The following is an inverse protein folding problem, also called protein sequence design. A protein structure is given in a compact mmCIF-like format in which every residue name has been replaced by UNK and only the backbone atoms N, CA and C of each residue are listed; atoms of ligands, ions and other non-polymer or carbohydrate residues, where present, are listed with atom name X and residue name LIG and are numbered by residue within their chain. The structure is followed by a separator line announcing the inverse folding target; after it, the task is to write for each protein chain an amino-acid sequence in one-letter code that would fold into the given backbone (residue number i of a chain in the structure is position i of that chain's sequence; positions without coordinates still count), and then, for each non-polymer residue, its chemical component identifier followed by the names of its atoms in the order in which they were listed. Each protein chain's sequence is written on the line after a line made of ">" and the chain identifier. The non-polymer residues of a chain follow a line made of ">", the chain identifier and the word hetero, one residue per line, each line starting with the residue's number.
data_IF_934517343363
#
_entry.id   IF_934517343363
#
_cell.length_a   1.000
_cell.length_b   1.000
_cell.length_c   1.000
_cell.angle_alpha   90.00
_cell.angle_beta   90.00
_cell.angle_gamma   90.00
#
_symmetry.space_group_name_H-M   'P 1'
#
loop_
_entity.id
_entity.type
_entity.pdbx_description
1 polymer ?
#
# COMPACT_ATOMS: atom_id res chain seq x y z
N UNK A 1 2.92 -46.83 17.56
CA UNK A 1 2.24 -46.54 16.46
C UNK A 1 2.04 -45.77 15.62
N UNK A 2 2.24 -44.44 15.02
CA UNK A 2 2.04 -43.15 14.65
C UNK A 2 2.07 -43.31 13.73
N UNK A 3 0.53 -43.20 12.82
CA UNK A 3 0.25 -43.00 11.59
C UNK A 3 0.47 -42.01 11.08
N UNK A 4 1.86 -41.75 10.26
CA UNK A 4 2.19 -40.99 9.88
C UNK A 4 1.31 -40.62 8.61
N UNK A 5 0.60 -39.59 8.11
CA UNK A 5 -0.38 -38.69 7.10
C UNK A 5 -0.01 -39.29 5.85
N UNK A 6 -0.72 -40.05 5.19
CA UNK A 6 -0.21 -40.82 4.00
C UNK A 6 0.06 -39.82 2.62
N UNK A 7 1.31 -39.74 2.24
CA UNK A 7 1.90 -38.46 1.46
C UNK A 7 1.13 -39.08 0.11
N UNK A 8 0.40 -38.20 -0.28
CA UNK A 8 -0.27 -38.39 -1.53
C UNK A 8 0.43 -38.33 -3.09
N UNK A 9 1.23 -39.00 -3.45
CA UNK A 9 2.03 -39.18 -4.56
C UNK A 9 0.75 -38.44 -5.74
N UNK A 10 1.00 -36.80 -5.94
CA UNK A 10 0.45 -36.38 -7.56
C UNK A 10 0.77 -36.53 -8.81
N UNK A 11 0.18 -37.43 -9.61
CA UNK A 11 0.51 -38.29 -11.13
C UNK A 11 1.84 -37.54 -11.64
N UNK A 12 3.04 -38.46 -11.81
CA UNK A 12 4.02 -38.08 -12.99
C UNK A 12 5.04 -37.01 -12.19
N UNK A 13 4.83 -36.29 -11.20
CA UNK A 13 5.68 -35.60 -10.39
C UNK A 13 6.73 -36.27 -9.46
N UNK A 14 6.27 -36.79 -8.65
CA UNK A 14 6.52 -37.66 -7.51
C UNK A 14 6.18 -36.84 -6.06
N UNK A 15 6.16 -37.09 -5.18
CA UNK A 15 6.07 -36.67 -3.75
C UNK A 15 6.37 -35.10 -3.30
N UNK A 16 5.49 -34.84 -3.43
CA UNK A 16 5.00 -33.00 -3.03
C UNK A 16 5.54 -33.15 -1.37
N UNK A 17 6.16 -31.89 -0.72
CA UNK A 17 6.36 -31.51 0.16
C UNK A 17 5.46 -30.39 0.11
N UNK A 18 4.18 -30.39 1.25
CA UNK A 18 3.22 -29.34 1.08
C UNK A 18 3.36 -28.72 2.59
N UNK A 19 4.22 -29.27 3.17
CA UNK A 19 5.34 -28.19 4.02
C UNK A 19 5.95 -27.29 4.09
N UNK A 20 6.89 -27.17 3.02
CA UNK A 20 7.92 -26.69 2.68
C UNK A 20 7.16 -25.13 1.38
N UNK A 21 6.18 -24.81 1.32
CA UNK A 21 5.85 -24.11 0.22
C UNK A 21 6.74 -22.34 0.61
N UNK A 22 6.94 -21.89 -0.57
CA UNK A 22 7.86 -20.46 -0.56
C UNK A 22 6.71 -19.64 -1.23
N UNK A 23 7.10 -18.24 -1.32
CA UNK A 23 6.54 -17.41 -2.26
C UNK A 23 7.62 -17.09 -3.02
N UNK A 24 7.80 -16.31 -3.99
CA UNK A 24 8.65 -16.00 -4.85
C UNK A 24 9.15 -14.58 -4.38
N UNK A 25 7.96 -13.76 -3.56
CA UNK A 25 8.30 -12.66 -3.13
C UNK A 25 7.86 -12.98 -2.07
N UNK A 26 8.75 -12.10 -0.94
CA UNK A 26 8.38 -12.16 0.65
C UNK A 26 7.14 -11.00 1.18
N UNK A 27 7.06 -10.17 -0.31
CA UNK A 27 6.27 -9.34 0.34
C UNK A 27 5.02 -9.77 -0.59
N UNK A 28 3.48 -9.78 -0.12
CA UNK A 28 2.18 -9.27 -0.85
C UNK A 28 1.62 -7.88 -0.26
N UNK A 29 1.38 -7.22 -1.11
CA UNK A 29 0.94 -5.82 -0.85
C UNK A 29 -0.85 -5.73 -1.63
N UNK A 30 -1.62 -5.54 -0.55
CA UNK A 30 -3.08 -5.97 -1.32
C UNK A 30 -3.32 -3.89 -1.41
N UNK A 31 -4.27 -3.26 -2.34
CA UNK A 31 -4.98 -2.10 -2.01
C UNK A 31 -6.37 -2.66 -2.21
N UNK A 32 -7.08 -1.77 -0.80
CA UNK A 32 -7.97 -1.84 -0.37
C UNK A 32 -8.74 -0.41 -0.80
N UNK A 33 -10.00 0.12 -1.56
CA UNK A 33 -10.47 1.63 -1.70
C UNK A 33 -11.10 2.02 -0.65
N UNK A 34 -10.93 2.73 -0.44
CA UNK A 34 -11.58 3.90 0.77
C UNK A 34 -12.57 4.29 0.32
N UNK A 35 -13.98 4.10 0.90
CA UNK A 35 -15.00 4.43 -0.08
C UNK A 35 -15.79 5.73 0.99
N UNK A 36 -15.16 5.58 2.07
CA UNK A 36 -15.51 7.17 2.72
C UNK A 36 -14.56 7.05 3.99
N UNK A 37 -14.08 8.55 4.55
CA UNK A 37 -13.40 8.36 5.43
C UNK A 37 -14.27 9.27 7.01
N UNK A 38 -13.44 8.75 7.62
CA UNK A 38 -14.35 9.84 9.49
C UNK A 38 -13.96 11.20 9.25
N UNK A 39 -14.14 11.75 9.88
CA UNK A 39 -13.72 13.21 9.72
C UNK A 39 -12.59 13.35 10.70
N UNK A 40 -12.11 12.52 11.32
CA UNK A 40 -10.53 12.19 12.31
C UNK A 40 -9.40 12.04 11.05
N UNK A 41 -9.90 11.22 10.14
CA UNK A 41 -9.15 10.28 9.14
C UNK A 41 -8.34 11.80 8.22
N UNK A 42 -9.75 12.19 7.75
CA UNK A 42 -9.60 13.32 7.12
C UNK A 42 -8.76 14.23 7.66
N UNK A 43 -8.57 14.97 8.44
CA UNK A 43 -7.91 15.92 8.93
C UNK A 43 -6.85 14.98 9.36
N UNK A 44 -6.19 13.90 9.42
CA UNK A 44 -4.98 13.51 9.69
C UNK A 44 -4.49 13.74 8.08
N UNK A 45 -4.97 12.77 6.88
CA UNK A 45 -5.14 12.99 5.77
C UNK A 45 -4.35 14.49 4.98
N UNK A 46 -5.30 15.52 5.28
CA UNK A 46 -4.93 17.09 5.10
C UNK A 46 -3.73 17.27 5.68
N UNK A 47 -3.33 16.84 7.21
CA UNK A 47 -2.40 17.31 7.31
C UNK A 47 -1.08 16.53 7.18
N UNK A 48 -1.34 15.39 6.59
CA UNK A 48 0.20 14.78 5.68
C UNK A 48 -0.19 15.15 3.88
N UNK A 49 -1.11 15.48 3.52
CA UNK A 49 -0.92 16.26 2.01
C UNK A 49 -0.14 17.61 2.14
N UNK A 50 -0.40 18.38 3.47
CA UNK A 50 0.14 19.88 3.60
C UNK A 50 1.78 19.33 4.07
N UNK A 51 2.53 17.98 4.65
CA UNK A 51 3.24 18.15 4.79
C UNK A 51 4.55 17.43 3.78
N UNK A 52 3.62 16.49 3.19
CA UNK A 52 4.14 15.62 1.96
C UNK A 52 4.90 17.10 0.62
N UNK A 53 3.13 18.31 0.40
CA UNK A 53 3.68 19.35 -0.74
C UNK A 53 4.88 19.62 -0.17
N UNK A 54 5.16 20.31 0.85
CA UNK A 54 6.80 20.64 1.68
C UNK A 54 8.07 20.72 1.30
N UNK A 55 7.83 18.77 1.54
CA UNK A 55 8.66 17.61 1.33
C UNK A 55 9.29 17.59 -0.30
N UNK A 56 8.11 17.72 -1.25
CA UNK A 56 8.50 17.26 -2.49
C UNK A 56 8.57 18.70 -3.05
N UNK A 57 8.45 19.79 -2.67
CA UNK A 57 9.01 20.64 -3.10
C UNK A 57 10.65 20.95 -3.03
N UNK A 58 10.71 20.90 -1.95
CA UNK A 58 12.05 20.88 -1.35
C UNK A 58 12.99 19.68 -2.32
N UNK A 59 12.30 18.23 -2.91
CA UNK A 59 12.87 17.21 -3.74
C UNK A 59 13.05 17.59 -4.81
N UNK A 60 12.23 18.31 -5.38
CA UNK A 60 11.81 19.05 -6.69
C UNK A 60 12.94 19.94 -6.78
N UNK A 61 13.27 21.22 -5.61
CA UNK A 61 14.34 22.14 -6.23
C UNK A 61 15.81 21.59 -6.01
N UNK A 62 16.00 20.18 -5.01
CA UNK A 62 16.92 20.22 -5.11
C UNK A 62 17.64 19.55 -6.25
N UNK A 63 16.77 18.55 -7.16
CA UNK A 63 16.37 18.43 -8.46
C UNK A 63 16.90 18.78 -9.74
N UNK A 64 16.03 19.65 -9.35
CA UNK A 64 16.15 20.72 -10.41
C UNK A 64 17.65 21.80 -11.06
N UNK A 65 18.15 21.76 -9.49
CA UNK A 65 19.87 22.82 -8.97
C UNK A 65 20.27 21.51 -9.59
N UNK A 66 20.74 20.33 -9.25
CA UNK A 66 21.25 18.70 -9.43
C UNK A 66 21.44 18.60 -10.75
N UNK A 67 20.28 18.60 -11.83
CA UNK A 67 20.68 18.09 -13.18
C UNK A 67 19.81 19.55 -14.41
N UNK A 68 20.55 20.60 -13.21
CA UNK A 68 19.89 22.10 -14.25
C UNK A 68 18.20 21.96 -15.01
N UNK A 69 16.97 21.64 -14.23
CA UNK A 69 16.35 21.55 -14.97
C UNK A 69 15.39 22.78 -14.51
N UNK A 70 14.06 22.36 -14.65
CA UNK A 70 13.08 23.41 -14.50
C UNK A 70 12.05 23.19 -14.27
N UNK A 71 11.56 22.03 -13.40
CA UNK A 71 10.50 21.51 -12.73
C UNK A 71 9.37 22.28 -12.13
N UNK A 72 8.01 22.83 -11.93
CA UNK A 72 7.61 23.25 -10.80
C UNK A 72 7.79 22.64 -9.68
N UNK A 73 8.07 23.94 -8.72
CA UNK A 73 8.18 23.48 -7.56
C UNK A 73 7.22 24.33 -6.18
N UNK A 74 6.40 25.62 -6.96
CA UNK A 74 4.94 25.68 -5.96
C UNK A 74 4.29 25.20 -5.81
N UNK A 75 3.17 24.82 -5.28
CA UNK A 75 1.50 24.48 -5.02
C UNK A 75 0.74 25.56 -5.11
N UNK A 76 -0.24 25.72 -5.82
CA UNK A 76 -1.33 26.74 -5.51
C UNK A 76 -1.99 26.96 -4.35
N UNK A 77 -2.63 27.60 -3.70
CA UNK A 77 -3.84 28.14 -2.70
C UNK A 77 -4.82 27.56 -2.65
N UNK A 78 -4.90 26.44 -3.60
CA UNK A 78 -6.33 25.77 -3.81
C UNK A 78 -5.89 24.38 -3.07
N UNK A 79 -7.15 23.83 -2.53
CA UNK A 79 -6.86 22.33 -1.92
C UNK A 79 -6.78 21.65 -3.26
N UNK A 80 -5.74 20.18 -3.28
CA UNK A 80 -5.27 19.15 -3.84
C UNK A 80 -6.73 18.82 -4.66
N UNK A 81 -6.35 18.33 -5.94
CA UNK A 81 -7.46 17.11 -6.32
C UNK A 81 -6.72 15.59 -5.79
N UNK A 82 -7.68 15.07 -5.63
CA UNK A 82 -7.27 13.91 -4.91
C UNK A 82 -7.63 12.95 -6.06
N UNK A 83 -6.67 11.65 -6.62
CA UNK A 83 -6.38 11.10 -7.87
C UNK A 83 -7.03 9.90 -7.28
N UNK A 84 -6.37 9.53 -5.95
CA UNK A 84 -6.55 7.86 -5.65
C UNK A 84 -6.71 8.06 -3.78
N UNK A 85 -7.37 7.19 -3.56
CA UNK A 85 -7.27 6.65 -1.93
C UNK A 85 -7.31 5.56 -1.16
N UNK A 86 -6.66 4.66 -0.49
CA UNK A 86 -6.45 3.26 -0.28
C UNK A 86 -6.01 3.14 0.90
N UNK A 87 -6.37 1.93 1.25
CA UNK A 87 -5.11 1.41 2.38
C UNK A 87 -5.14 0.43 1.66
N UNK A 88 -3.45 0.53 1.91
CA UNK A 88 -2.52 -0.44 1.65
C UNK A 88 -2.41 -1.56 3.38
N UNK A 89 -2.55 -2.65 2.89
CA UNK A 89 -2.07 -4.10 3.91
C UNK A 89 -0.72 -4.28 2.92
N UNK A 90 0.29 -4.14 4.03
CA UNK A 90 1.14 -5.32 3.37
C UNK A 90 1.51 -6.55 4.34
N UNK A 91 1.85 -7.47 3.83
CA UNK A 91 1.86 -8.68 4.65
C UNK A 91 3.73 -9.00 3.96
N UNK A 92 4.23 -8.90 5.17
CA UNK A 92 6.16 -9.24 4.95
C UNK A 92 6.26 -10.58 6.01
N UNK A 93 7.33 -12.11 5.32
CA UNK A 93 7.37 -12.79 6.18
C UNK A 93 8.19 -11.81 7.39
N UNK A 94 7.72 -13.06 8.45
CA UNK A 94 8.12 -12.29 10.10
C UNK A 94 8.30 -11.30 10.41
N UNK A 95 7.40 -10.39 9.98
CA UNK A 95 6.88 -8.81 10.27
C UNK A 95 5.33 -9.06 10.67
N UNK A 96 5.41 -7.85 11.63
CA UNK A 96 3.92 -7.21 11.91
C UNK A 96 3.12 -7.12 10.52
N UNK A 97 1.64 -7.07 10.43
CA UNK A 97 1.12 -6.84 9.34
C UNK A 97 1.18 -4.99 9.07
N UNK A 98 1.42 -4.53 8.31
CA UNK A 98 1.54 -2.63 8.30
C UNK A 98 -0.32 -2.13 7.41
N UNK A 99 -0.28 -1.32 8.05
CA UNK A 99 -1.54 -0.66 7.36
C UNK A 99 -1.44 1.28 7.22
N UNK A 100 -1.56 1.36 5.76
CA UNK A 100 -1.34 2.70 5.39
C UNK A 100 -2.36 3.31 4.60
N UNK A 101 -2.95 4.07 4.50
CA UNK A 101 -4.12 4.96 4.00
C UNK A 101 -2.93 5.94 3.13
N UNK A 102 -3.34 5.11 1.68
CA UNK A 102 -2.42 6.54 0.54
C UNK A 102 -3.38 6.50 -0.13
N UNK A 103 -2.93 8.38 -0.08
CA UNK A 103 -2.98 9.01 -0.94
C UNK A 103 -2.06 9.81 -1.90
N UNK A 104 -2.95 9.63 -3.18
CA UNK A 104 -2.45 10.46 -4.22
C UNK A 104 -3.43 12.00 -4.96
N UNK A 105 -2.29 12.41 -5.30
CA UNK A 105 -3.02 13.84 -5.86
C UNK A 105 -2.12 14.77 -6.45
N UNK A 106 -2.63 15.87 -6.85
CA UNK A 106 -2.27 16.58 -7.80
C UNK A 106 -2.47 17.75 -7.34
N UNK A 107 -1.63 19.26 -7.87
CA UNK A 107 -2.21 20.71 -7.71
C UNK A 107 -3.26 21.15 -8.57
N UNK A 108 -4.21 21.67 -8.16
CA UNK A 108 -5.38 22.33 -8.90
C UNK A 108 -5.12 22.99 -10.23
N UNK A 109 -4.30 23.47 -10.15
CA UNK A 109 -3.68 24.85 -11.16
C UNK A 109 -2.35 24.24 -11.81
N UNK A 110 -1.65 22.93 -11.80
CA UNK A 110 -0.73 22.33 -12.38
C UNK A 110 -0.82 20.90 -12.05
N UNK A 111 -0.75 19.98 -13.20
CA UNK A 111 -0.89 19.10 -12.71
C UNK A 111 0.39 18.09 -13.08
N UNK A 112 1.64 18.78 -13.01
CA UNK A 112 2.98 18.51 -13.06
C UNK A 112 3.59 19.04 -11.88
N UNK A 113 2.39 19.21 -10.54
CA UNK A 113 2.74 19.09 -9.23
C UNK A 113 1.73 17.88 -9.20
N UNK A 114 2.16 16.82 -8.44
CA UNK A 114 1.99 15.58 -8.43
C UNK A 114 2.78 15.01 -6.92
N UNK A 115 1.92 14.14 -6.37
CA UNK A 115 2.37 13.44 -5.35
C UNK A 115 1.56 11.75 -4.77
N UNK A 116 2.49 10.71 -5.21
CA UNK A 116 1.50 9.67 -5.32
C UNK A 116 2.47 8.56 -4.06
N UNK A 117 2.98 9.05 -2.84
CA UNK A 117 3.07 8.22 -1.77
C UNK A 117 2.89 8.88 -0.48
N UNK A 118 2.22 9.89 -0.71
CA UNK A 118 1.38 10.33 0.44
C UNK A 118 0.33 9.15 1.16
N UNK A 119 1.44 9.21 2.65
CA UNK A 119 0.56 8.54 3.27
C UNK A 119 0.70 8.63 4.81
N UNK A 120 -0.59 7.85 5.62
CA UNK A 120 -0.72 7.82 6.76
C UNK A 120 -0.68 6.12 7.01
N UNK A 121 -0.20 5.79 8.62
CA UNK A 121 0.42 4.92 9.41
C UNK A 121 -1.06 4.63 9.80
N UNK A 122 -2.07 4.15 9.61
CA UNK A 122 -3.05 3.28 11.04
C UNK A 122 -2.77 1.83 11.66
N UNK A 123 -3.51 2.33 13.02
CA UNK A 123 -3.38 0.58 13.65
C UNK A 123 -5.21 0.14 13.69
N UNK A 124 -4.77 -1.23 12.72
CA UNK A 124 -6.57 -1.55 12.63
C UNK A 124 -6.11 -3.29 13.13
N UNK A 125 -5.04 -3.13 14.01
CA UNK A 125 -4.47 -4.59 15.11
C UNK A 125 -5.53 -5.16 15.79
N UNK A 126 -6.57 -4.63 15.77
CA UNK A 126 -8.11 -4.88 16.74
C UNK A 126 -8.47 -5.61 15.35
N UNK A 127 -8.39 -5.58 14.09
CA UNK A 127 -9.36 -6.38 12.82
C UNK A 127 -8.75 -7.12 12.40
N UNK A 128 -6.71 -7.01 12.23
CA UNK A 128 -6.13 -7.96 11.98
C UNK A 128 -7.10 -9.49 11.32
N UNK A 129 -7.58 -10.25 12.31
CA UNK A 129 -8.16 -11.18 11.57
C UNK A 129 -9.71 -11.47 10.96
N UNK A 130 -9.77 -10.42 10.74
CA UNK A 130 -11.15 -10.19 9.99
C UNK A 130 -10.35 -9.88 8.29
N UNK A 131 -9.48 -8.98 8.26
CA UNK A 131 -9.14 -8.30 7.25
C UNK A 131 -8.62 -9.53 6.52
N UNK A 132 -7.89 -10.23 7.65
CA UNK A 132 -7.04 -11.33 7.07
C UNK A 132 -7.66 -12.59 6.26
N UNK A 133 -9.16 -12.63 7.28
CA UNK A 133 -9.83 -13.27 6.24
C UNK A 133 -10.88 -13.03 4.81
N UNK A 134 -10.64 -11.95 4.89
CA UNK A 134 -11.10 -10.91 3.68
C UNK A 134 -10.31 -11.09 2.66
N UNK A 135 -9.13 -10.75 2.99
CA UNK A 135 -7.49 -10.85 1.56
C UNK A 135 -8.07 -12.38 1.67
N UNK A 136 -7.93 -13.43 2.06
CA UNK A 136 -7.28 -14.85 1.87
C UNK A 136 -8.75 -15.33 0.96
N UNK A 137 -10.11 -14.94 1.21
CA UNK A 137 -11.20 -14.86 0.43
C UNK A 137 -10.93 -14.21 -0.66
N UNK A 138 -10.59 -13.24 -1.08
CA UNK A 138 -9.85 -12.75 -2.44
C UNK A 138 -9.40 -13.11 -3.22
N UNK A 139 -7.77 -13.58 -2.28
CA UNK A 139 -7.04 -14.61 -3.13
C UNK A 139 -7.76 -16.00 -3.42
N UNK A 140 -8.50 -16.61 -2.64
CA UNK A 140 -9.24 -17.99 -3.77
C UNK A 140 -9.92 -17.31 -4.80
N UNK A 141 -11.38 -16.80 -4.49
CA UNK A 141 -11.92 -16.06 -5.34
C UNK A 141 -11.30 -15.56 -6.98
N UNK A 142 -10.20 -15.29 -6.68
CA UNK A 142 -9.85 -14.52 -7.75
C UNK A 142 -8.68 -15.60 -8.40
N UNK A 143 -7.70 -16.03 -7.78
CA UNK A 143 -6.99 -16.96 -8.39
C UNK A 143 -6.79 -18.72 -8.53
N UNK A 144 -7.87 -18.81 -7.77
CA UNK A 144 -8.29 -20.14 -7.81
C UNK A 144 -9.19 -20.54 -8.06
#
# INVERSE_FOLDING_TARGET
>A
MMNKGTKKEIANIGVIGLDDIMFADDCIQIFINILDMSDELKKKVEKAIEKSKVEYSKMIEEYNRENNANRPTTWSDKPVVIDYTSLSVSLEINKPIEYRVNVDFHDADNDLMEQWDCGIDVDLSEHNEEIKKIILKVLIDRFF
#
